data_IF_233574116663
#
_entry.id   IF_233574116663
#
_cell.length_a   1.000
_cell.length_b   1.000
_cell.length_c   1.000
_cell.angle_alpha   90.00
_cell.angle_beta   90.00
_cell.angle_gamma   90.00
#
_symmetry.space_group_name_H-M   'P 1'
#
loop_
_entity.id
_entity.type
_entity.pdbx_description
1 polymer ?
#
# COMPACT_ATOMS: atom_id res chain seq x y z
N UNK A 1 -29.24 42.61 16.15
CA UNK A 1 -27.69 42.10 16.51
C UNK A 1 -26.97 43.38 17.57
N UNK A 2 -26.43 43.24 18.21
CA UNK A 2 -25.95 43.49 19.72
C UNK A 2 -24.64 44.51 18.64
N UNK A 3 -24.40 45.69 18.85
CA UNK A 3 -23.45 46.64 18.11
C UNK A 3 -22.68 47.58 19.40
N UNK A 4 -21.16 47.17 19.49
CA UNK A 4 -20.82 48.37 20.71
C UNK A 4 -19.57 48.50 20.21
N UNK A 5 -19.79 50.09 20.06
CA UNK A 5 -18.34 50.96 19.62
C UNK A 5 -17.74 50.64 21.23
N UNK A 6 -16.48 50.29 20.43
CA UNK A 6 -15.26 50.41 22.03
C UNK A 6 -13.95 51.36 21.57
N UNK A 7 -13.34 51.81 22.96
CA UNK A 7 -12.35 52.64 22.25
C UNK A 7 -11.39 52.03 21.45
N UNK A 8 -10.68 50.84 21.34
CA UNK A 8 -10.08 50.18 20.32
C UNK A 8 -10.74 49.14 19.34
N UNK A 9 -12.03 48.83 19.34
CA UNK A 9 -12.79 48.29 17.67
C UNK A 9 -14.46 48.50 18.27
N UNK A 10 -14.84 48.06 17.12
CA UNK A 10 -16.39 47.27 16.92
C UNK A 10 -16.50 46.24 17.31
N UNK A 11 -17.33 45.52 18.15
CA UNK A 11 -17.82 44.35 18.89
C UNK A 11 -19.18 44.60 17.94
N UNK A 12 -19.55 43.11 17.09
CA UNK A 12 -20.62 42.88 17.14
C UNK A 12 -21.24 41.43 17.10
N UNK A 13 -22.24 41.25 17.95
CA UNK A 13 -22.89 39.52 18.09
C UNK A 13 -23.67 39.10 16.56
N UNK A 14 -22.79 37.92 16.05
CA UNK A 14 -23.58 37.40 14.77
C UNK A 14 -24.02 35.80 15.54
N UNK A 15 -25.35 35.35 14.85
CA UNK A 15 -25.87 34.20 15.38
C UNK A 15 -25.02 32.95 14.02
N UNK A 16 -23.75 33.95 13.20
CA UNK A 16 -23.26 32.72 12.12
C UNK A 16 -21.50 32.57 12.92
N UNK A 17 -21.30 30.81 12.81
CA UNK A 17 -19.91 30.85 13.25
C UNK A 17 -19.02 31.02 12.14
N UNK A 18 -17.87 31.68 11.92
CA UNK A 18 -17.01 31.76 10.83
C UNK A 18 -16.69 29.97 10.69
N UNK A 19 -17.06 29.42 9.59
CA UNK A 19 -16.68 28.30 8.94
C UNK A 19 -15.42 28.42 8.27
N UNK A 20 -14.42 28.46 8.54
CA UNK A 20 -13.40 28.53 7.88
C UNK A 20 -13.57 26.84 7.38
N UNK A 21 -12.35 27.24 6.20
CA UNK A 21 -12.10 25.64 5.66
C UNK A 21 -11.11 24.37 6.47
N UNK A 22 -10.26 25.28 7.59
CA UNK A 22 -9.42 24.67 8.10
C UNK A 22 -10.29 24.23 9.81
N UNK A 23 -11.18 24.47 9.54
CA UNK A 23 -12.04 24.22 11.28
C UNK A 23 -12.59 23.34 10.67
N UNK A 24 -13.49 22.96 9.27
CA UNK A 24 -14.74 22.20 9.08
C UNK A 24 -14.18 20.95 7.59
N UNK A 25 -12.85 21.06 7.48
CA UNK A 25 -12.33 19.81 7.28
C UNK A 25 -12.00 18.87 7.78
N UNK A 26 -11.23 17.73 7.54
CA UNK A 26 -10.79 16.35 7.98
C UNK A 26 -9.58 16.78 8.78
N UNK A 27 -8.71 18.53 8.08
CA UNK A 27 -7.72 19.17 8.98
C UNK A 27 -8.25 19.35 10.06
N UNK A 28 -8.96 19.80 10.48
CA UNK A 28 -9.78 20.46 11.83
C UNK A 28 -9.75 19.53 12.69
N UNK A 29 -10.09 18.04 12.40
CA UNK A 29 -10.34 17.48 13.26
C UNK A 29 -9.08 17.19 14.08
N UNK A 30 -7.86 17.01 13.86
CA UNK A 30 -6.51 17.23 14.33
C UNK A 30 -5.69 18.11 14.78
N UNK A 31 -6.11 19.43 13.95
CA UNK A 31 -5.94 20.92 14.21
C UNK A 31 -6.33 21.15 15.78
N UNK A 32 -8.00 20.95 16.23
CA UNK A 32 -8.28 21.05 16.98
C UNK A 32 -8.43 20.25 18.57
N UNK A 33 -7.52 19.25 18.41
CA UNK A 33 -7.06 18.57 19.29
C UNK A 33 -6.05 18.42 19.79
N UNK A 34 -5.65 18.55 20.94
CA UNK A 34 -4.38 18.80 21.44
C UNK A 34 -3.39 17.38 21.93
N UNK A 35 -4.38 16.41 21.67
CA UNK A 35 -3.62 14.95 21.66
C UNK A 35 -3.46 14.64 20.48
N UNK A 36 -3.63 15.11 19.20
CA UNK A 36 -3.24 14.86 18.06
C UNK A 36 -1.94 16.20 17.75
N UNK A 37 -1.31 16.42 18.65
CA UNK A 37 -0.46 17.36 18.09
C UNK A 37 0.42 17.31 17.17
N UNK A 38 1.10 16.32 17.88
CA UNK A 38 2.39 15.35 16.64
C UNK A 38 1.87 15.27 14.74
N UNK A 39 0.22 14.63 15.19
CA UNK A 39 -0.25 14.59 13.92
C UNK A 39 -0.62 15.87 12.96
N UNK A 40 -1.11 17.22 13.24
CA UNK A 40 -1.22 18.18 13.28
C UNK A 40 0.12 18.69 12.48
N UNK A 41 1.25 18.58 13.50
CA UNK A 41 2.81 19.24 13.10
C UNK A 41 3.06 18.39 11.84
N UNK A 42 2.85 17.13 11.63
CA UNK A 42 3.55 16.55 10.37
C UNK A 42 2.44 16.71 9.13
N UNK A 43 1.16 17.46 9.71
CA UNK A 43 0.29 17.47 8.33
C UNK A 43 0.46 18.79 8.15
N UNK A 44 0.71 19.74 8.82
CA UNK A 44 1.39 21.42 8.67
C UNK A 44 2.33 21.19 7.49
N UNK A 45 3.32 20.45 8.06
CA UNK A 45 4.75 20.07 7.05
C UNK A 45 4.66 19.96 5.50
N UNK A 46 3.34 18.65 5.15
CA UNK A 46 3.10 18.59 4.02
C UNK A 46 1.51 18.24 3.11
N UNK A 47 0.92 18.00 4.20
CA UNK A 47 -0.41 18.39 3.73
C UNK A 47 -1.70 19.22 3.78
N UNK A 48 -1.44 19.88 4.53
CA UNK A 48 -2.23 20.92 4.93
C UNK A 48 -3.12 21.35 3.85
N UNK A 49 -2.50 22.04 3.03
CA UNK A 49 -3.43 22.61 1.75
C UNK A 49 -4.28 21.22 0.95
N UNK A 50 -3.41 20.60 1.08
CA UNK A 50 -4.40 19.62 0.20
C UNK A 50 -5.74 19.33 0.98
N UNK A 51 -5.13 18.61 2.10
CA UNK A 51 -6.76 18.32 2.98
C UNK A 51 -7.52 18.92 3.99
N UNK A 52 -7.06 20.48 3.68
CA UNK A 52 -7.91 21.56 3.77
C UNK A 52 -9.19 21.97 3.20
N UNK A 53 -8.60 21.73 1.73
CA UNK A 53 -9.32 22.08 0.23
C UNK A 53 -10.81 20.84 0.56
N UNK A 54 -12.21 21.99 0.40
CA UNK A 54 -13.08 21.58 1.12
C UNK A 54 -13.67 20.82 -0.19
N UNK A 55 -13.26 20.62 -1.34
CA UNK A 55 -13.72 20.52 -2.93
C UNK A 55 -13.12 19.50 -3.18
N UNK A 56 -12.78 19.15 -2.73
CA UNK A 56 -11.58 17.45 -2.37
C UNK A 56 -11.72 16.46 -1.62
N UNK A 57 -12.26 15.22 -1.57
CA UNK A 57 -12.54 13.90 -0.62
C UNK A 57 -11.50 13.16 -0.09
N UNK A 58 -11.37 13.33 1.11
CA UNK A 58 -9.88 12.09 1.85
C UNK A 58 -11.25 11.61 2.94
N UNK A 59 -10.13 10.22 3.41
CA UNK A 59 -10.49 9.94 4.37
C UNK A 59 -9.68 9.83 5.41
N UNK A 60 -9.28 10.55 6.70
CA UNK A 60 -7.65 10.42 7.54
C UNK A 60 -8.16 9.54 8.43
N UNK A 61 -6.82 9.13 9.04
CA UNK A 61 -6.84 8.20 10.19
C UNK A 61 -6.01 8.79 11.36
N UNK A 62 -6.47 9.20 11.72
CA UNK A 62 -6.02 9.63 13.02
C UNK A 62 -5.61 8.96 14.13
N UNK A 63 -4.17 9.56 14.34
CA UNK A 63 -3.41 8.89 15.57
C UNK A 63 -2.78 9.92 16.55
N UNK A 64 -3.18 9.64 18.04
CA UNK A 64 -3.11 10.19 19.07
C UNK A 64 -0.91 10.41 19.16
N UNK A 65 -0.89 11.78 20.09
CA UNK A 65 0.47 11.63 20.35
C UNK A 65 1.01 10.58 21.34
N UNK A 66 0.03 10.03 22.17
CA UNK A 66 0.72 8.70 23.16
C UNK A 66 0.88 7.17 22.17
N UNK A 67 -0.02 7.09 20.64
CA UNK A 67 0.57 5.96 20.15
C UNK A 67 1.27 6.12 19.27
N UNK A 68 1.56 7.60 18.98
CA UNK A 68 3.55 7.81 18.32
C UNK A 68 4.50 7.65 19.00
N UNK A 69 4.31 7.88 20.03
CA UNK A 69 5.27 7.65 21.29
C UNK A 69 5.01 6.26 21.77
N UNK A 70 4.05 5.76 21.70
CA UNK A 70 4.06 3.90 22.05
C UNK A 70 5.07 3.24 20.84
N UNK A 71 4.96 3.86 19.43
CA UNK A 71 5.53 3.43 18.58
C UNK A 71 6.80 4.02 18.64
N UNK A 72 7.67 4.43 19.51
CA UNK A 72 8.83 5.35 19.40
C UNK A 72 9.27 6.19 19.21
N UNK A 73 8.34 6.72 18.77
CA UNK A 73 8.24 8.32 17.83
C UNK A 73 7.86 9.56 18.82
N UNK A 74 8.61 10.48 18.97
CA UNK A 74 8.17 11.86 19.90
C UNK A 74 9.08 13.18 19.37
N UNK A 75 8.29 14.05 19.58
CA UNK A 75 8.43 15.19 19.37
C UNK A 75 9.58 15.66 20.58
N UNK A 76 10.82 15.76 20.42
CA UNK A 76 11.81 16.20 20.92
C UNK A 76 12.68 17.76 20.90
N UNK A 77 11.85 18.75 21.83
CA UNK A 77 13.06 19.87 21.71
C UNK A 77 14.59 20.06 22.00
N UNK A 78 14.66 18.78 22.16
CA UNK A 78 16.93 18.53 23.15
C UNK A 78 17.03 18.35 21.86
N UNK A 79 16.34 18.14 20.80
CA UNK A 79 17.12 17.46 19.25
C UNK A 79 17.32 18.58 18.27
N UNK A 80 16.37 19.56 18.20
CA UNK A 80 16.18 20.84 17.79
C UNK A 80 15.07 21.73 18.23
N UNK A 81 15.20 23.35 18.19
CA UNK A 81 14.22 23.72 18.94
C UNK A 81 13.46 24.08 17.68
N UNK A 82 13.72 23.93 16.22
CA UNK A 82 13.19 23.64 15.08
C UNK A 82 11.64 22.89 14.93
N UNK A 83 10.46 22.95 14.86
CA UNK A 83 9.69 22.63 14.79
C UNK A 83 9.39 21.52 13.56
N UNK A 84 10.74 21.58 12.67
CA UNK A 84 10.42 20.57 11.58
C UNK A 84 11.41 19.65 11.92
N UNK A 85 12.02 19.61 12.53
CA UNK A 85 13.47 18.95 13.02
C UNK A 85 13.67 18.48 14.38
N UNK A 86 12.96 18.35 14.78
CA UNK A 86 12.58 18.21 17.13
C UNK A 86 12.45 16.36 16.57
N UNK A 87 12.43 15.64 15.46
CA UNK A 87 11.99 14.60 15.66
C UNK A 87 12.74 13.46 16.13
N UNK A 88 12.24 12.50 16.96
CA UNK A 88 13.45 11.50 17.21
C UNK A 88 12.58 9.94 17.52
N UNK A 89 13.26 9.35 16.98
CA UNK A 89 12.65 7.41 16.90
C UNK A 89 13.65 6.50 17.54
N UNK A 90 13.04 6.03 18.61
CA UNK A 90 13.49 4.78 19.60
C UNK A 90 12.96 3.59 18.94
N UNK A 91 13.27 2.77 18.45
CA UNK A 91 12.90 1.53 17.75
C UNK A 91 12.20 0.77 18.79
N UNK A 92 10.97 0.16 18.93
CA UNK A 92 10.46 -0.57 20.10
C UNK A 92 11.42 -1.52 20.46
N UNK A 93 11.41 -2.59 19.26
CA UNK A 93 12.58 -3.92 19.62
C UNK A 93 14.30 -3.58 19.85
N UNK A 94 14.51 -2.57 19.86
CA UNK A 94 16.16 -2.07 20.31
C UNK A 94 16.64 -1.91 18.41
N UNK A 95 17.43 -1.48 18.53
CA UNK A 95 18.11 -1.03 17.68
C UNK A 95 18.81 0.45 17.77
N UNK A 96 19.36 0.96 16.37
CA UNK A 96 19.97 2.61 16.29
C UNK A 96 18.88 3.42 16.64
N UNK A 97 18.89 4.62 17.29
CA UNK A 97 18.18 5.49 17.27
C UNK A 97 18.17 6.90 16.15
N UNK A 98 17.11 7.23 15.67
CA UNK A 98 17.33 8.18 14.55
C UNK A 98 16.73 9.24 15.00
N UNK A 99 17.26 10.93 15.17
CA UNK A 99 16.59 11.71 15.21
C UNK A 99 16.82 12.86 13.70
N UNK A 100 15.83 14.07 13.82
CA UNK A 100 16.47 15.37 12.97
C UNK A 100 15.36 14.95 11.36
N UNK A 101 15.99 15.03 10.55
CA UNK A 101 15.77 14.34 8.93
C UNK A 101 15.15 12.98 8.56
N UNK A 102 16.27 12.07 9.74
CA UNK A 102 16.06 10.74 9.53
C UNK A 102 15.02 10.30 10.23
N UNK A 103 14.05 10.58 11.51
CA UNK A 103 13.34 10.06 11.85
C UNK A 103 12.04 11.16 11.33
N UNK A 104 12.34 11.90 10.51
CA UNK A 104 10.76 13.00 10.21
C UNK A 104 10.72 12.17 8.89
N UNK A 105 11.44 11.23 7.66
CA UNK A 105 11.21 10.73 6.66
C UNK A 105 10.37 9.34 7.06
N UNK A 106 10.76 9.03 8.23
CA UNK A 106 10.13 7.84 8.22
C UNK A 106 8.18 8.10 8.85
N UNK A 107 8.22 9.28 10.01
CA UNK A 107 7.33 9.76 9.87
C UNK A 107 6.23 10.26 9.26
N UNK A 108 6.82 10.81 8.03
CA UNK A 108 6.35 11.42 6.30
C UNK A 108 5.81 10.63 5.96
N UNK A 109 6.15 8.73 6.06
CA UNK A 109 5.77 7.91 5.39
C UNK A 109 4.83 7.18 6.11
N UNK A 110 4.38 6.76 7.12
CA UNK A 110 3.68 7.28 8.56
C UNK A 110 2.57 8.01 7.90
N UNK A 111 2.40 9.05 7.86
CA UNK A 111 1.59 10.22 7.78
C UNK A 111 0.58 9.54 6.58
N UNK A 112 1.55 9.80 5.48
CA UNK A 112 1.14 9.43 4.19
C UNK A 112 0.46 8.24 3.94
N UNK A 113 0.48 7.16 4.95
CA UNK A 113 -0.16 5.77 5.19
C UNK A 113 -1.72 6.28 5.48
N UNK A 114 -1.76 7.39 6.70
CA UNK A 114 -2.83 7.59 7.17
C UNK A 114 -3.82 8.19 6.66
N UNK A 115 -3.49 8.99 5.14
CA UNK A 115 -4.20 9.67 4.19
C UNK A 115 -4.99 8.96 3.10
N UNK A 116 -6.16 9.06 2.85
CA UNK A 116 -7.13 8.12 1.72
C UNK A 116 -7.42 9.35 0.70
N UNK A 117 -6.18 10.02 -0.08
CA UNK A 117 -6.78 11.05 -1.22
C UNK A 117 -7.87 10.54 -1.71
N UNK A 118 -9.07 11.16 -2.25
CA UNK A 118 -10.00 11.41 -3.43
C UNK A 118 -11.24 10.66 -3.01
N UNK A 119 -11.23 10.02 -1.66
CA UNK A 119 -11.93 8.82 -1.41
C UNK A 119 -12.59 9.43 -0.04
N UNK A 120 -13.95 9.13 0.39
CA UNK A 120 -14.44 9.28 1.38
C UNK A 120 -15.29 7.83 2.07
N UNK A 121 -14.21 6.92 2.69
CA UNK A 121 -14.31 5.98 3.42
C UNK A 121 -15.84 6.38 4.38
N UNK A 122 -16.34 5.73 4.16
CA UNK A 122 -17.72 5.78 5.35
C UNK A 122 -17.95 5.54 6.29
N UNK A 123 -17.39 4.03 5.67
CA UNK A 123 -17.25 2.47 6.76
C UNK A 123 -16.36 1.56 6.54
N UNK A 124 -15.55 0.94 7.67
CA UNK A 124 -14.45 0.20 7.35
C UNK A 124 -15.12 -0.95 8.53
N UNK A 125 -16.42 -1.58 8.68
CA UNK A 125 -16.42 -2.64 9.37
C UNK A 125 -17.14 -3.63 8.24
N UNK A 126 -16.68 -3.31 6.54
CA UNK A 126 -16.93 -4.17 5.55
C UNK A 126 -15.50 -4.11 4.86
N UNK A 127 -14.86 -5.27 4.65
CA UNK A 127 -13.45 -5.53 3.86
C UNK A 127 -13.55 -4.62 2.56
N UNK A 128 -12.33 -3.86 2.69
CA UNK A 128 -11.70 -2.95 1.76
C UNK A 128 -10.33 -2.72 2.16
N UNK A 129 -10.14 -1.91 0.39
CA UNK A 129 -8.69 -1.67 0.56
C UNK A 129 -8.92 -0.07 0.25
N UNK A 130 -7.38 0.73 0.07
CA UNK A 130 -7.78 1.91 -0.11
C UNK A 130 -5.82 2.59 -0.38
N UNK A 131 -6.22 3.23 -1.84
CA UNK A 131 -4.56 3.61 -1.79
C UNK A 131 -4.39 5.35 -1.00
N UNK A 132 -3.09 5.26 -0.34
CA UNK A 132 -2.84 6.23 0.35
C UNK A 132 -2.25 7.14 -0.14
N UNK A 133 -1.63 8.38 0.00
CA UNK A 133 -1.01 9.42 -0.39
C UNK A 133 -0.06 8.95 -0.79
N UNK A 134 0.82 7.99 -0.13
CA UNK A 134 2.34 7.40 -1.10
C UNK A 134 2.24 6.88 -2.30
N UNK A 135 1.10 6.09 -2.37
CA UNK A 135 0.43 4.64 -3.15
C UNK A 135 0.71 3.74 -2.70
N UNK A 136 0.80 3.83 -1.10
CA UNK A 136 0.72 2.63 -0.36
C UNK A 136 -0.68 1.99 -0.27
N UNK A 137 -1.14 1.03 0.11
CA UNK A 137 -2.52 0.35 0.60
C UNK A 137 -3.04 -0.10 2.01
N UNK A 138 -3.91 0.49 2.49
CA UNK A 138 -4.67 -0.25 3.55
C UNK A 138 -5.16 -1.22 3.59
N UNK A 139 -5.69 -1.84 4.09
CA UNK A 139 -6.79 -2.84 4.04
C UNK A 139 -7.92 -2.39 5.35
N UNK A 140 -9.05 -2.73 5.22
CA UNK A 140 -10.02 -2.43 6.46
C UNK A 140 -10.79 -3.55 6.39
N UNK A 141 -11.14 -3.80 7.63
CA UNK A 141 -12.51 -4.82 7.55
C UNK A 141 -13.26 -4.94 9.48
N UNK A 142 -13.79 -5.13 9.98
CA UNK A 142 -14.23 -5.49 11.35
C UNK A 142 -14.04 -4.27 12.20
N UNK A 143 -13.95 -2.91 12.21
CA UNK A 143 -13.50 -1.63 12.62
C UNK A 143 -11.58 -1.62 12.80
N UNK A 144 -10.98 -2.51 11.95
CA UNK A 144 -9.73 -2.41 12.27
C UNK A 144 -9.32 -2.44 10.64
N UNK A 145 -8.03 -1.30 10.56
CA UNK A 145 -7.45 -1.18 9.80
C UNK A 145 -5.50 -1.68 9.81
N UNK A 146 -5.33 -2.05 8.84
CA UNK A 146 -3.96 -3.21 8.30
C UNK A 146 -3.47 -2.27 7.36
N UNK A 147 -1.96 -1.98 7.82
CA UNK A 147 -0.68 -1.81 6.77
C UNK A 147 0.01 -3.02 7.04
N UNK A 148 0.87 -2.68 5.60
CA UNK A 148 1.77 -3.87 5.45
C UNK A 148 2.72 -4.37 7.03
N UNK A 149 3.31 -3.58 7.00
CA UNK A 149 4.14 -3.30 8.62
C UNK A 149 3.26 -3.73 9.33
N UNK A 150 2.08 -3.83 9.84
CA UNK A 150 0.82 -4.30 11.11
C UNK A 150 1.02 -5.47 10.57
N UNK A 151 0.82 -5.93 9.74
CA UNK A 151 0.69 -7.60 9.12
C UNK A 151 1.94 -8.11 9.40
N UNK A 152 3.38 -7.55 9.47
CA UNK A 152 4.89 -8.20 9.51
C UNK A 152 4.79 -8.40 11.22
N UNK A 153 4.62 -7.52 11.98
CA UNK A 153 4.38 -7.49 13.28
C UNK A 153 3.17 -8.44 13.81
N UNK A 154 2.20 -8.77 13.02
CA UNK A 154 1.13 -9.61 13.94
C UNK A 154 0.15 -8.50 14.24
N UNK A 155 0.26 -7.58 14.04
CA UNK A 155 -0.98 -6.47 15.01
C UNK A 155 -1.67 -6.05 13.50
N UNK A 156 -2.50 -4.94 14.35
CA UNK A 156 -3.80 -4.26 13.46
C UNK A 156 -4.14 -3.33 14.96
N UNK A 157 -4.11 -2.06 13.70
CA UNK A 157 -5.20 -0.83 14.14
C UNK A 157 -6.53 -1.18 14.67
N UNK A 158 -6.84 -0.21 15.54
CA UNK A 158 -8.38 -0.33 15.72
C UNK A 158 -9.01 0.87 15.37
N UNK A 159 -9.86 1.23 15.42
CA UNK A 159 -11.06 2.24 15.38
C UNK A 159 -11.46 2.39 16.04
N UNK A 160 -11.28 3.72 17.57
CA UNK A 160 -11.74 3.69 18.31
C UNK A 160 -12.95 5.20 18.41
N UNK A 161 -12.94 5.66 17.95
CA UNK A 161 -14.35 6.51 17.24
C UNK A 161 -13.93 7.05 15.51
N UNK A 162 -15.39 7.74 15.15
CA UNK A 162 -15.23 8.26 14.10
C UNK A 162 -15.63 9.63 14.18
N UNK A 163 -15.85 10.58 13.34
CA UNK A 163 -16.45 12.28 13.05
C UNK A 163 -16.58 12.44 11.43
N UNK A 164 -17.50 13.23 10.88
CA UNK A 164 -17.49 13.70 9.74
C UNK A 164 -17.10 14.94 9.50
N UNK A 165 -16.69 15.48 8.48
CA UNK A 165 -16.05 16.60 8.33
C UNK A 165 -16.73 16.89 6.77
N UNK A 166 -16.82 18.24 6.16
CA UNK A 166 -17.17 18.58 5.06
C UNK A 166 -16.92 18.09 4.13
N UNK A 167 -15.38 17.36 4.07
CA UNK A 167 -14.49 16.66 2.96
C UNK A 167 -13.94 15.63 3.06
N UNK A 168 -14.48 14.88 3.84
CA UNK A 168 -14.78 13.52 4.25
C UNK A 168 -14.80 12.97 5.79
N UNK A 169 -14.46 11.71 6.03
CA UNK A 169 -14.74 11.11 7.25
C UNK A 169 -13.17 10.80 8.03
N UNK A 170 -13.38 11.03 9.23
CA UNK A 170 -12.01 10.41 10.22
C UNK A 170 -12.24 9.51 11.06
N UNK A 171 -11.42 8.64 10.98
CA UNK A 171 -11.25 7.89 11.55
C UNK A 171 -9.98 7.95 12.93
N UNK A 172 -10.17 7.47 14.03
CA UNK A 172 -9.53 7.99 15.41
C UNK A 172 -8.85 6.23 15.60
N UNK A 173 -7.64 6.26 15.51
CA UNK A 173 -7.26 4.82 15.42
C UNK A 173 -6.42 4.27 17.11
N UNK A 174 -6.66 3.37 17.26
CA UNK A 174 -5.79 3.12 18.58
C UNK A 174 -3.92 3.19 18.76
N UNK A 175 -3.41 2.97 17.54
CA UNK A 175 -1.81 2.87 17.11
C UNK A 175 -1.61 2.74 15.60
N UNK A 176 -0.36 3.57 15.27
CA UNK A 176 0.00 3.81 14.01
C UNK A 176 -0.10 2.55 12.62
N UNK A 177 -0.56 2.71 11.68
CA UNK A 177 -0.53 2.31 10.51
C UNK A 177 1.25 2.08 10.50
N UNK A 178 1.64 0.64 10.04
CA UNK A 178 3.10 0.89 9.84
C UNK A 178 3.63 0.40 8.45
N UNK A 179 4.90 0.59 8.08
CA UNK A 179 4.94 0.27 6.90
C UNK A 179 6.23 -1.17 7.00
N UNK A 180 6.18 -1.87 5.79
CA UNK A 180 7.10 -2.85 5.96
C UNK A 180 8.46 -2.23 5.83
N UNK A 181 9.23 -3.11 6.20
CA UNK A 181 10.44 -3.34 5.83
C UNK A 181 11.27 -4.11 5.52
N UNK A 182 10.45 -5.19 5.30
CA UNK A 182 10.46 -6.31 4.53
C UNK A 182 10.72 -6.16 3.09
N UNK A 183 11.37 -6.95 2.45
CA UNK A 183 11.51 -6.98 0.95
C UNK A 183 10.31 -7.92 0.21
N UNK A 184 9.45 -7.26 -0.72
CA UNK A 184 8.47 -7.99 -1.20
C UNK A 184 8.65 -9.87 -1.90
N UNK A 185 9.79 -10.13 -2.17
CA UNK A 185 9.94 -11.69 -1.92
C UNK A 185 9.91 -12.14 -0.68
N UNK A 186 10.07 -11.56 0.34
CA UNK A 186 9.78 -12.46 2.20
C UNK A 186 8.20 -12.66 2.21
N UNK A 187 7.14 -11.83 1.45
CA UNK A 187 5.99 -11.49 1.51
C UNK A 187 5.56 -13.05 0.48
N UNK A 188 6.24 -12.81 -0.72
CA UNK A 188 5.79 -14.22 -1.65
C UNK A 188 6.45 -15.58 -1.05
N UNK A 189 7.16 -15.50 -0.69
CA UNK A 189 8.00 -16.84 0.13
C UNK A 189 7.09 -16.82 1.38
N UNK A 190 6.19 -16.08 2.22
CA UNK A 190 5.46 -16.53 2.91
C UNK A 190 3.89 -16.60 2.97
N UNK A 191 3.53 -16.44 1.63
CA UNK A 191 2.35 -16.84 1.20
C UNK A 191 2.45 -18.06 0.59
N UNK A 192 3.62 -18.38 -0.05
CA UNK A 192 4.06 -19.74 -1.09
C UNK A 192 4.93 -21.10 -0.11
N UNK A 193 5.04 -20.78 1.40
CA UNK A 193 5.98 -21.86 1.54
C UNK A 193 5.24 -23.35 1.53
N UNK A 194 3.58 -22.43 2.40
CA UNK A 194 2.96 -24.21 2.50
C UNK A 194 2.76 -24.72 1.31
N UNK A 195 3.01 -26.22 1.32
CA UNK A 195 2.64 -26.74 -0.38
C UNK A 195 1.43 -26.56 -0.62
N UNK A 196 0.46 -26.12 0.20
CA UNK A 196 -1.12 -26.52 0.60
C UNK A 196 -1.40 -25.36 -0.77
N UNK A 197 -0.59 -24.15 -0.59
CA UNK A 197 -0.79 -22.80 -1.04
C UNK A 197 -1.05 -22.29 -2.40
N UNK A 198 -2.31 -22.05 -2.68
CA UNK A 198 -2.01 -21.36 -4.14
C UNK A 198 -0.89 -20.67 -4.65
N UNK A 199 -0.43 -20.03 -4.09
CA UNK A 199 0.97 -19.37 -4.66
C UNK A 199 2.27 -19.95 -4.64
N UNK A 200 2.04 -21.52 -3.89
CA UNK A 200 3.13 -22.20 -4.01
C UNK A 200 3.96 -22.66 -5.37
N UNK A 201 3.33 -23.04 -5.88
CA UNK A 201 3.92 -22.96 -7.42
C UNK A 201 4.86 -22.00 -8.64
N UNK A 202 4.17 -20.56 -8.18
CA UNK A 202 4.72 -19.68 -8.45
C UNK A 202 6.11 -19.54 -7.43
N UNK A 203 5.94 -19.60 -6.33
CA UNK A 203 7.02 -19.36 -5.07
C UNK A 203 8.42 -20.15 -5.53
N UNK A 204 7.75 -21.83 -5.67
CA UNK A 204 9.01 -22.77 -5.84
C UNK A 204 9.86 -22.05 -7.34
N UNK A 205 8.95 -21.56 -8.48
CA UNK A 205 10.03 -21.10 -9.54
C UNK A 205 11.06 -19.75 -9.12
N UNK A 206 10.29 -18.84 -8.36
CA UNK A 206 10.90 -17.58 -7.61
C UNK A 206 11.89 -17.94 -6.97
N UNK A 207 11.82 -18.67 -6.19
CA UNK A 207 12.88 -19.25 -5.07
C UNK A 207 14.25 -19.89 -6.13
N UNK A 208 14.11 -20.27 -6.79
CA UNK A 208 15.27 -21.24 -7.90
C UNK A 208 15.08 -20.17 -9.10
N UNK A 209 14.84 -19.20 -9.15
CA UNK A 209 15.37 -18.26 -10.29
C UNK A 209 16.37 -17.26 -10.21
N UNK A 210 17.21 -16.89 -11.55
CA UNK A 210 18.48 -16.06 -11.35
C UNK A 210 18.06 -14.87 -10.86
N UNK A 211 17.01 -14.46 -10.36
CA UNK A 211 16.62 -12.74 -10.50
C UNK A 211 16.00 -13.16 -8.86
N UNK A 212 15.95 -13.74 -7.97
CA UNK A 212 15.93 -14.20 -6.52
C UNK A 212 16.67 -14.55 -5.85
N UNK A 213 17.22 -13.47 -4.43
CA UNK A 213 18.45 -13.23 -3.46
C UNK A 213 17.79 -13.73 -2.35
N UNK A 214 17.74 -15.18 -1.75
CA UNK A 214 16.74 -15.81 -0.98
C UNK A 214 17.96 -15.19 0.56
N UNK A 215 18.70 -14.69 0.29
CA UNK A 215 19.32 -13.96 1.65
C UNK A 215 18.59 -12.64 2.31
N UNK A 216 18.25 -11.90 1.12
CA UNK A 216 17.82 -10.51 1.25
C UNK A 216 16.29 -10.59 0.80
N UNK A 217 15.46 -11.56 0.45
CA UNK A 217 14.58 -11.31 -0.44
C UNK A 217 14.12 -10.56 -1.83
N UNK A 218 15.05 -10.05 -2.01
CA UNK A 218 15.60 -9.16 -3.15
C UNK A 218 14.86 -9.88 -4.86
N UNK A 219 14.40 -8.90 -5.34
CA UNK A 219 14.05 -9.87 -6.88
C UNK A 219 14.64 -8.74 -7.17
N UNK A 220 15.41 -9.12 -8.29
CA UNK A 220 16.25 -8.05 -9.22
C UNK A 220 15.28 -7.73 -10.16
N UNK A 221 15.14 -6.47 -10.83
CA UNK A 221 14.18 -5.93 -11.49
C UNK A 221 12.99 -4.98 -10.63
N UNK A 222 12.92 -5.36 -9.33
CA UNK A 222 12.10 -4.83 -8.19
C UNK A 222 12.62 -3.68 -7.20
N UNK A 223 12.62 -1.89 -7.79
CA UNK A 223 13.64 -1.36 -7.56
C UNK A 223 13.29 -0.87 -5.79
N UNK A 224 13.83 -0.85 -4.85
CA UNK A 224 12.98 -0.03 -3.72
C UNK A 224 12.19 0.70 -3.81
N UNK A 225 11.78 1.34 -3.36
CA UNK A 225 10.75 2.68 -2.47
C UNK A 225 9.97 2.99 -3.95
N UNK A 226 9.36 1.68 -4.73
CA UNK A 226 8.74 2.12 -5.65
C UNK A 226 7.36 0.88 -5.45
N UNK A 227 6.62 1.80 -6.56
CA UNK A 227 5.17 0.68 -6.18
C UNK A 227 5.28 -0.27 -7.26
N UNK A 228 4.71 -1.76 -7.10
CA UNK A 228 4.49 -2.50 -7.72
C UNK A 228 3.03 -3.49 -7.55
N UNK A 229 2.40 -4.52 -8.32
CA UNK A 229 1.68 -4.67 -8.27
C UNK A 229 2.01 -6.13 -8.72
N UNK A 230 1.66 -7.45 -8.31
CA UNK A 230 2.25 -8.47 -8.09
C UNK A 230 1.16 -9.58 -8.45
N UNK A 231 0.66 -10.05 -9.74
CA UNK A 231 -0.10 -10.91 -10.06
C UNK A 231 0.20 -12.46 -10.18
N UNK A 232 0.19 -13.12 -9.16
CA UNK A 232 0.68 -14.56 -9.48
C UNK A 232 -0.81 -15.63 -9.47
N UNK A 233 -0.38 -16.48 -10.97
CA UNK A 233 -1.16 -17.50 -11.40
C UNK A 233 -1.24 -18.74 -10.05
N UNK A 234 -2.24 -18.94 -9.66
CA UNK A 234 -2.48 -20.37 -8.98
C UNK A 234 -2.34 -21.17 -9.56
N UNK A 235 -1.95 -22.79 -8.04
CA UNK A 235 -1.57 -23.66 -9.29
C UNK A 235 -2.23 -24.67 -10.30
N UNK A 236 -3.22 -24.03 -10.62
CA UNK A 236 -3.77 -25.05 -11.47
C UNK A 236 -3.52 -23.85 -12.78
N UNK A 237 -3.23 -22.83 -12.69
CA UNK A 237 -3.00 -21.68 -13.77
C UNK A 237 -1.14 -21.86 -14.16
N UNK A 238 -0.33 -22.15 -13.42
CA UNK A 238 1.04 -22.64 -13.38
C UNK A 238 0.76 -23.96 -14.51
N UNK A 239 0.47 -25.07 -13.38
CA UNK A 239 0.34 -26.04 -14.38
C UNK A 239 0.12 -25.93 -15.86
N UNK A 240 -0.94 -25.24 -16.05
CA UNK A 240 -1.91 -24.75 -17.76
C UNK A 240 -0.36 -23.79 -18.22
N UNK A 241 0.34 -23.22 -17.99
CA UNK A 241 1.46 -22.77 -18.42
C UNK A 241 2.50 -23.58 -19.20
N UNK A 242 3.05 -24.48 -17.63
CA UNK A 242 3.89 -25.65 -17.66
C UNK A 242 3.27 -26.75 -19.44
N UNK A 243 2.00 -26.91 -19.21
CA UNK A 243 1.40 -27.46 -20.53
C UNK A 243 2.00 -26.86 -21.83
N UNK A 244 1.41 -25.64 -21.50
CA UNK A 244 1.14 -24.67 -22.56
C UNK A 244 2.86 -24.28 -23.52
N UNK A 245 4.42 -25.16 -22.65
CA UNK A 245 5.63 -24.60 -22.57
C UNK A 245 5.90 -23.52 -22.21
N UNK A 246 5.18 -22.44 -21.69
CA UNK A 246 5.80 -21.01 -21.46
C UNK A 246 6.56 -21.19 -19.89
N UNK A 247 6.35 -22.38 -19.36
CA UNK A 247 7.51 -22.61 -18.11
C UNK A 247 7.91 -24.43 -18.24
N UNK A 248 8.60 -24.48 -18.00
CA UNK A 248 9.58 -25.47 -18.27
C UNK A 248 8.95 -26.85 -16.84
N UNK A 249 9.04 -28.08 -17.95
CA UNK A 249 8.61 -28.92 -17.10
C UNK A 249 9.03 -30.51 -18.02
N UNK A 250 8.79 -31.49 -17.90
CA UNK A 250 8.77 -32.90 -17.95
C UNK A 250 7.58 -33.67 -18.35
N UNK A 251 7.81 -35.01 -18.85
CA UNK A 251 6.55 -35.33 -19.69
C UNK A 251 5.76 -34.55 -20.79
N UNK A 252 4.58 -35.25 -20.86
CA UNK A 252 3.97 -34.89 -22.28
C UNK A 252 2.43 -34.03 -21.57
N UNK A 253 1.80 -32.89 -22.42
CA UNK A 253 0.61 -32.37 -22.24
C UNK A 253 -0.57 -33.45 -22.53
N UNK A 254 -1.32 -33.50 -21.48
CA UNK A 254 -1.50 -32.06 -20.46
C UNK A 254 -1.46 -32.38 -19.21
N UNK A 255 -0.26 -33.40 -19.23
CA UNK A 255 0.17 -34.16 -17.86
C UNK A 255 1.71 -34.00 -17.15
N UNK A 256 2.18 -32.78 -17.77
CA UNK A 256 3.63 -32.13 -17.66
C UNK A 256 3.60 -31.95 -15.96
N UNK A 257 4.98 -32.47 -15.47
CA UNK A 257 5.35 -32.11 -14.08
C UNK A 257 6.25 -30.89 -13.87
N UNK A 258 5.68 -29.52 -13.84
CA UNK A 258 6.90 -28.40 -13.22
C UNK A 258 8.49 -28.75 -13.02
N UNK A 259 9.29 -28.34 -14.02
CA UNK A 259 10.77 -28.66 -13.70
C UNK A 259 10.38 -27.14 -12.47
N UNK A 260 10.87 -26.90 -11.66
CA UNK A 260 11.12 -25.78 -10.99
C UNK A 260 12.62 -25.30 -10.43
N UNK A 261 13.59 -25.97 -11.24
CA UNK A 261 14.70 -25.74 -11.18
C UNK A 261 15.53 -26.51 -12.45
N UNK A 262 15.00 -25.46 -13.63
CA UNK A 262 15.67 -26.15 -14.57
C UNK A 262 17.58 -25.86 -15.10
N UNK A 263 18.14 -26.56 -15.24
CA UNK A 263 19.22 -25.95 -15.35
C UNK A 263 19.51 -25.51 -16.92
N UNK A 264 19.20 -25.86 -17.64
CA UNK A 264 19.25 -25.05 -19.23
C UNK A 264 19.12 -23.82 -18.97
N UNK A 265 20.03 -22.69 -19.37
CA UNK A 265 19.86 -21.31 -19.53
C UNK A 265 18.90 -20.99 -19.81
N UNK A 266 18.37 -21.24 -21.24
CA UNK A 266 17.28 -21.00 -22.29
C UNK A 266 15.82 -21.10 -21.01
N UNK A 267 15.63 -22.47 -20.35
CA UNK A 267 14.88 -22.67 -19.04
C UNK A 267 14.73 -21.46 -18.00
N UNK A 268 15.91 -21.46 -17.67
CA UNK A 268 16.15 -20.40 -16.52
C UNK A 268 15.35 -18.92 -17.05
N UNK A 269 15.68 -18.56 -18.44
CA UNK A 269 15.30 -17.16 -19.20
C UNK A 269 13.36 -17.64 -19.08
N UNK A 270 13.08 -18.39 -19.81
CA UNK A 270 11.56 -18.54 -19.77
C UNK A 270 11.16 -18.23 -18.20
N UNK A 271 11.48 -18.92 -17.11
CA UNK A 271 11.11 -18.92 -15.72
C UNK A 271 11.44 -17.25 -15.36
N UNK A 272 12.06 -16.65 -15.72
CA UNK A 272 12.66 -14.98 -15.60
C UNK A 272 11.70 -13.98 -16.13
N UNK A 273 11.06 -14.63 -17.49
CA UNK A 273 10.42 -13.58 -18.54
C UNK A 273 9.17 -13.89 -17.87
N UNK A 274 8.36 -14.71 -17.76
CA UNK A 274 7.10 -15.05 -17.10
C UNK A 274 6.89 -14.80 -15.81
N UNK A 275 7.83 -14.46 -14.54
CA UNK A 275 8.01 -13.91 -13.33
C UNK A 275 7.71 -12.24 -13.69
N UNK A 276 8.54 -11.79 -14.59
CA UNK A 276 8.66 -10.51 -14.88
C UNK A 276 7.57 -9.88 -15.61
N UNK A 277 6.97 -10.51 -16.73
CA UNK A 277 5.54 -10.51 -16.82
C UNK A 277 4.18 -10.34 -16.27
N UNK A 278 4.58 -11.32 -14.87
CA UNK A 278 3.49 -11.09 -13.78
C UNK A 278 3.16 -9.94 -13.05
N UNK A 279 4.37 -9.00 -13.31
CA UNK A 279 4.54 -7.86 -12.00
C UNK A 279 4.68 -6.31 -13.30
N UNK A 280 3.75 -5.62 -12.48
CA UNK A 280 3.08 -4.45 -13.10
C UNK A 280 4.15 -3.08 -12.63
N UNK A 281 5.27 -2.66 -13.57
CA UNK A 281 6.52 -1.61 -13.29
C UNK A 281 6.11 -0.33 -12.68
N UNK A 282 6.49 -0.24 -11.72
CA UNK A 282 5.95 1.35 -10.74
C UNK A 282 4.40 1.64 -10.71
N UNK A 283 3.50 0.69 -10.77
CA UNK A 283 2.41 0.87 -10.47
C UNK A 283 2.17 -0.13 -9.14
N UNK A 284 1.22 0.26 -8.47
CA UNK A 284 0.28 -0.63 -6.95
C UNK A 284 -1.13 -0.37 -7.32
N UNK A 285 -2.08 -1.28 -7.66
CA UNK A 285 -3.33 -1.68 -7.94
C UNK A 285 -3.80 -2.88 -7.04
N UNK A 286 -4.90 -1.95 -6.34
CA UNK A 286 -5.47 -3.05 -5.63
C UNK A 286 -7.24 -3.03 -5.67
N UNK A 287 -7.89 -4.37 -5.31
CA UNK A 287 -9.02 -4.21 -5.95
C UNK A 287 -10.17 -3.20 -5.50
N UNK A 288 -9.97 -2.25 -5.27
CA UNK A 288 -10.54 -0.71 -4.95
C UNK A 288 -11.57 -0.06 -5.74
N UNK A 289 -11.14 -0.77 -7.18
CA UNK A 289 -12.32 -0.20 -8.47
C UNK A 289 -11.87 1.28 -8.96
N UNK A 290 -10.64 2.33 -8.67
CA UNK A 290 -10.07 3.23 -9.04
C UNK A 290 -8.97 3.24 -10.30
N UNK A 291 -8.24 2.28 -10.32
CA UNK A 291 -7.40 2.30 -11.24
C UNK A 291 -7.06 1.41 -12.59
N UNK A 292 -7.92 1.54 -13.84
CA UNK A 292 -7.71 0.56 -15.03
C UNK A 292 -7.04 0.96 -16.14
N UNK A 293 -6.14 0.41 -17.22
CA UNK A 293 -5.37 0.79 -18.37
C UNK A 293 -4.78 -0.69 -18.30
N UNK A 294 -3.80 0.25 -20.06
CA UNK A 294 -3.21 -0.53 -20.20
C UNK A 294 -1.74 -0.15 -19.29
N UNK A 295 -1.05 -1.10 -18.62
CA UNK A 295 -0.27 -1.17 -18.28
C UNK A 295 1.68 -1.88 -18.41
N UNK A 296 1.94 -1.09 -18.11
CA UNK A 296 3.52 -1.73 -18.58
C UNK A 296 3.97 -2.76 -17.29
N UNK A 297 4.36 -4.04 -17.81
CA UNK A 297 4.89 -4.83 -16.95
C UNK A 297 6.63 -5.26 -16.92
N UNK A 298 7.10 -5.63 -15.74
CA UNK A 298 8.78 -5.47 -15.58
C UNK A 298 9.27 -6.45 -16.65
N UNK A 299 8.32 -7.16 -17.64
CA UNK A 299 8.75 -8.15 -18.44
C UNK A 299 9.35 -6.79 -20.28
N UNK A 300 10.68 -6.88 -20.60
CA UNK A 300 11.04 -6.50 -21.60
C UNK A 300 11.26 -7.18 -23.06
N UNK A 301 10.65 -7.05 -23.94
CA UNK A 301 10.72 -7.40 -25.58
C UNK A 301 12.19 -7.36 -25.69
N UNK A 302 12.57 -8.35 -26.45
CA UNK A 302 14.35 -8.54 -26.85
C UNK A 302 15.14 -7.23 -27.81
N UNK A 303 13.62 -6.60 -28.22
CA UNK A 303 13.96 -5.56 -28.69
C UNK A 303 14.22 -4.52 -27.89
N UNK A 304 13.65 -4.37 -26.33
CA UNK A 304 13.69 -3.43 -25.32
C UNK A 304 12.39 -3.13 -25.10
N UNK A 305 11.70 -3.22 -25.92
CA UNK A 305 10.26 -2.59 -25.75
C UNK A 305 9.75 -2.89 -24.70
N UNK A 306 8.73 -2.12 -24.01
CA UNK A 306 8.04 -2.27 -23.07
C UNK A 306 6.68 -3.43 -23.44
N UNK A 307 6.85 -4.79 -22.42
CA UNK A 307 5.49 -5.16 -22.70
C UNK A 307 4.42 -4.89 -21.57
N UNK A 308 3.04 -4.77 -22.11
CA UNK A 308 1.95 -4.24 -21.01
C UNK A 308 1.03 -5.43 -21.10
N UNK A 309 -0.16 -5.20 -19.80
CA UNK A 309 -1.10 -6.03 -19.54
C UNK A 309 -2.18 -5.05 -19.25
N UNK A 310 -3.64 -5.21 -20.06
CA UNK A 310 -4.36 -3.97 -19.38
C UNK A 310 -5.28 -4.81 -18.30
N UNK A 311 -5.42 -3.55 -17.08
CA UNK A 311 -6.18 -3.88 -15.91
C UNK A 311 -7.56 -3.57 -16.05
N UNK A 312 -8.52 -4.21 -15.95
CA UNK A 312 -10.06 -3.27 -15.60
C UNK A 312 -10.06 -3.75 -14.27
N UNK A 313 -9.98 -2.66 -13.25
CA UNK A 313 -10.64 -2.32 -12.13
C UNK A 313 -11.88 -1.54 -11.81
N UNK A 314 -12.37 -1.22 -12.56
CA UNK A 314 -13.40 0.05 -12.56
C UNK A 314 -14.29 -0.44 -11.88
N UNK A 315 -14.85 -1.76 -10.79
CA UNK A 315 -15.62 -2.28 -9.66
C UNK A 315 -14.83 -2.35 -8.47
N UNK A 316 -15.06 -2.11 -7.14
CA UNK A 316 -14.55 -2.55 -6.60
C UNK A 316 -14.67 -4.31 -6.19
N UNK A 317 -13.76 -5.12 -5.72
CA UNK A 317 -13.37 -5.95 -5.91
C UNK A 317 -13.66 -7.24 -7.28
N UNK A 318 -13.20 -6.08 -8.38
CA UNK A 318 -13.60 -7.16 -9.34
C UNK A 318 -11.89 -6.18 -10.16
N UNK A 319 -11.19 -7.38 -10.41
CA UNK A 319 -10.32 -6.87 -11.19
C UNK A 319 -9.88 -8.04 -12.29
N UNK A 320 -10.11 -7.87 -13.53
CA UNK A 320 -10.01 -8.57 -14.93
C UNK A 320 -8.56 -8.00 -15.77
N UNK A 321 -7.98 -8.96 -16.29
CA UNK A 321 -6.36 -9.02 -17.02
C UNK A 321 -6.68 -9.19 -17.83
N UNK A 322 -6.08 -8.69 -19.10
CA UNK A 322 -6.22 -9.16 -20.28
C UNK A 322 -4.63 -9.47 -20.67
N UNK A 323 -3.56 -10.05 -21.41
CA UNK A 323 -2.55 -10.01 -21.50
C UNK A 323 -2.48 -9.72 -23.03
N UNK A 324 -1.29 -9.44 -23.54
CA UNK A 324 -0.98 -9.21 -25.23
C UNK A 324 -1.44 -10.23 -26.47
N UNK A 325 -2.14 -11.41 -25.73
CA UNK A 325 -2.91 -12.78 -27.02
C UNK A 325 -4.18 -12.76 -26.33
N UNK A 326 -4.78 -11.40 -25.74
CA UNK A 326 -6.41 -11.82 -25.48
C UNK A 326 -6.89 -12.78 -24.68
N UNK A 327 -5.58 -13.22 -23.48
CA UNK A 327 -6.34 -14.30 -22.15
C UNK A 327 -6.77 -13.41 -21.28
N UNK A 328 -7.76 -13.96 -20.94
CA UNK A 328 -7.87 -13.01 -19.66
C UNK A 328 -7.56 -14.27 -18.44
N UNK A 329 -7.28 -13.14 -17.41
CA UNK A 329 -7.43 -13.89 -15.76
C UNK A 329 -8.07 -12.97 -14.99
N UNK A 330 -8.73 -13.47 -13.69
CA UNK A 330 -9.31 -12.65 -12.59
C UNK A 330 -8.45 -12.82 -11.80
N UNK A 331 -9.13 -11.74 -10.64
CA UNK A 331 -7.75 -11.85 -9.37
C UNK A 331 -8.89 -12.65 -8.28
N UNK A 332 -8.72 -14.07 -7.21
CA UNK A 332 -9.46 -14.14 -6.33
C UNK A 332 -9.21 -13.37 -5.15
N UNK A 333 -10.04 -12.82 -4.75
CA UNK A 333 -10.40 -11.60 -3.84
C UNK A 333 -10.26 -12.47 -2.46
N UNK A 334 -10.57 -13.33 -1.85
CA UNK A 334 -10.18 -14.14 -0.92
C UNK A 334 -8.25 -14.08 -0.49
N UNK A 335 -7.89 -14.89 -1.66
CA UNK A 335 -6.39 -14.84 -1.33
C UNK A 335 -5.39 -13.75 -2.12
N UNK A 336 -6.14 -12.60 -1.92
CA UNK A 336 -5.79 -11.35 -3.12
C UNK A 336 -5.75 -9.74 -2.03
N UNK A 337 -4.98 -8.95 -2.37
CA UNK A 337 -4.90 -7.97 -1.47
C UNK A 337 -3.68 -7.71 -0.45
N UNK A 338 -2.81 -8.97 -0.77
CA UNK A 338 -1.68 -9.03 0.39
C UNK A 338 -0.78 -7.65 0.03
N UNK A 339 -0.73 -6.93 1.17
CA UNK A 339 -0.21 -5.91 1.56
C UNK A 339 1.37 -5.96 1.59
N UNK A 340 2.62 -5.12 1.24
CA UNK A 340 3.70 -5.53 1.10
C UNK A 340 4.64 -4.14 1.07
N UNK A 341 5.82 -4.40 1.16
CA UNK A 341 6.59 -2.90 1.56
C UNK A 341 6.27 -2.26 -0.25
N UNK A 342 5.27 -1.17 -0.27
CA UNK A 342 5.17 -0.28 -1.95
C UNK A 342 4.41 -1.03 -2.39
N UNK A 343 4.29 -2.26 -2.30
CA UNK A 343 3.38 -3.02 -3.23
C UNK A 343 1.97 -3.90 -2.80
N UNK A 344 1.32 -4.60 -3.92
CA UNK A 344 0.08 -5.29 -3.56
C UNK A 344 0.35 -6.84 -4.23
N UNK A 345 0.52 -7.85 -4.02
CA UNK A 345 0.05 -9.27 -4.23
C UNK A 345 -1.20 -9.79 -4.30
N UNK A 346 -1.63 -10.32 -5.28
CA UNK A 346 -2.80 -10.76 -6.04
C UNK A 346 -2.89 -12.14 -6.34
N UNK A 347 -3.38 -13.30 -5.91
CA UNK A 347 -3.50 -14.25 -6.69
C UNK A 347 -4.38 -13.98 -7.56
N UNK A 348 -3.79 -14.59 -9.52
CA UNK A 348 -5.08 -15.06 -10.22
C UNK A 348 -5.33 -16.20 -10.94
N UNK A 349 -6.79 -16.66 -11.60
CA UNK A 349 -7.11 -17.84 -11.75
C UNK A 349 -6.43 -18.75 -13.61
N UNK A 350 -5.40 -17.40 -13.75
CA UNK A 350 -5.55 -17.96 -15.02
C UNK A 350 -3.83 -17.37 -15.07
N UNK A 351 -2.67 -18.21 -16.17
CA UNK A 351 -1.59 -17.34 -16.34
C UNK A 351 -1.29 -15.48 -17.62
N UNK A 352 -1.02 -15.52 -17.38
CA UNK A 352 -0.58 -14.39 -18.45
C UNK A 352 0.32 -14.78 -18.98
N UNK A 353 0.46 -14.04 -20.67
CA UNK A 353 2.00 -14.27 -21.51
C UNK A 353 1.67 -13.23 -22.12
N UNK A 354 2.92 -12.95 -22.87
CA UNK A 354 3.84 -12.32 -23.62
C UNK A 354 3.36 -13.14 -25.01
N UNK A 355 3.18 -12.31 -26.07
CA UNK A 355 3.57 -12.78 -27.61
C UNK A 355 4.52 -13.10 -27.47
#
# INVERSE_FOLDING_TARGET
MDRKLLSNGIFYGTNKVQDANVFSSVYGKAYLDPAYSIMTSLLNLDLKFQISNINQRYTLFLISNTAFNAAGFFADATVSNNVNEQWRYIPPGGGAQLTGSSALVRMQRILNMHVVPGRDITNVTSPGVAMTYSGEFIKFSGNTVVAAGNGDAGNVATVLNTKLAKNGTVYYLNRILEFSEKNIGNHIETLGTATTSEFNSFWQYLKNSSIYNAATGEIIGVAAGSNYTFFIPNKAAILAAVNAGLLPGTGTAPNMVPNFNPTLLADKEKVNNFIYYHILNKRAIATDGQESGSIETLYKFPNGDPSTIFVNNSTPNVITLNDMTNRTASVIVPSSNNLSNRAVIHLINNYLKSN
#
